data_IF_939625835852
#
_entry.id   IF_939625835852
#
_cell.length_a   1.000
_cell.length_b   1.000
_cell.length_c   1.000
_cell.angle_alpha   90.00
_cell.angle_beta   90.00
_cell.angle_gamma   90.00
#
_symmetry.space_group_name_H-M   'P 1'
#
loop_
_entity.id
_entity.type
_entity.pdbx_description
1 polymer ?
#
# COMPACT_ATOMS: atom_id res chain seq x y z
N UNK A 1 -4.96 -1.10 -73.12
CA UNK A 1 -5.74 -0.21 -72.19
C UNK A 1 -4.78 0.04 -70.88
N UNK A 2 -4.50 1.24 -70.13
CA UNK A 2 -3.99 1.40 -69.10
C UNK A 2 -4.01 0.31 -67.78
N UNK A 3 -2.78 0.42 -67.41
CA UNK A 3 -1.87 1.30 -66.26
C UNK A 3 -2.95 1.38 -65.10
N UNK A 4 -2.60 0.09 -63.97
CA UNK A 4 -1.79 0.78 -63.59
C UNK A 4 -1.51 -0.65 -61.84
N UNK A 5 -0.04 -0.68 -62.27
CA UNK A 5 0.41 -1.59 -61.05
C UNK A 5 1.48 -0.38 -60.06
N UNK A 6 0.68 0.20 -59.14
CA UNK A 6 0.84 1.29 -58.38
C UNK A 6 -0.02 1.01 -57.21
N UNK A 7 0.49 1.45 -56.13
CA UNK A 7 -0.34 1.28 -54.80
C UNK A 7 -0.30 -0.05 -54.15
N UNK A 8 0.76 -1.20 -54.25
CA UNK A 8 0.74 -1.93 -53.39
C UNK A 8 2.31 -2.59 -52.94
N UNK A 9 3.69 -0.87 -52.61
CA UNK A 9 4.48 -0.70 -51.94
C UNK A 9 5.18 -0.20 -51.04
N UNK A 10 4.76 -1.27 -49.75
CA UNK A 10 5.68 -0.24 -48.37
C UNK A 10 5.35 1.37 -48.10
N UNK A 11 5.00 0.86 -46.53
CA UNK A 11 5.14 1.63 -45.35
C UNK A 11 4.91 1.17 -44.31
N UNK A 12 5.78 -0.16 -43.49
CA UNK A 12 6.69 0.02 -42.60
C UNK A 12 5.81 0.75 -41.41
N UNK A 13 5.70 -0.48 -40.63
CA UNK A 13 5.74 -0.26 -38.96
C UNK A 13 5.38 1.38 -38.61
N UNK A 14 3.97 1.06 -37.83
CA UNK A 14 3.66 2.35 -36.87
C UNK A 14 3.05 1.35 -35.45
N UNK A 15 4.45 1.83 -34.80
CA UNK A 15 3.34 1.40 -33.44
C UNK A 15 1.98 1.39 -32.61
N UNK A 16 2.22 0.61 -31.84
CA UNK A 16 0.80 0.50 -31.35
C UNK A 16 1.02 -0.59 -29.75
N UNK A 17 1.36 0.38 -28.64
CA UNK A 17 1.78 -0.32 -27.48
C UNK A 17 0.08 -0.95 -27.15
N UNK A 18 0.30 -2.31 -27.37
CA UNK A 18 -1.14 -2.20 -26.50
C UNK A 18 -1.28 -2.90 -24.57
N UNK A 19 -0.57 -1.51 -24.50
CA UNK A 19 -0.65 -1.49 -22.56
C UNK A 19 -2.10 -1.14 -22.47
N UNK A 20 -2.61 -1.71 -21.58
CA UNK A 20 -3.94 -1.01 -20.86
C UNK A 20 -5.37 -1.65 -21.48
N UNK A 21 -5.85 -2.91 -20.49
CA UNK A 21 -6.95 -3.29 -19.77
C UNK A 21 -6.63 -3.46 -19.14
N UNK A 22 -6.09 -3.35 -17.60
CA UNK A 22 -6.67 -3.62 -16.57
C UNK A 22 -6.69 -2.28 -15.69
N UNK A 23 -8.00 -1.88 -15.79
CA UNK A 23 -8.60 -0.93 -14.36
C UNK A 23 -9.69 -1.82 -13.44
N UNK A 24 -9.88 -2.21 -12.61
CA UNK A 24 -10.76 -2.13 -11.24
C UNK A 24 -10.22 -3.48 -10.18
N UNK A 25 -9.04 -3.14 -9.98
CA UNK A 25 -8.83 -3.03 -8.49
C UNK A 25 -8.49 -1.47 -7.85
N UNK A 26 -9.74 -0.50 -8.10
CA UNK A 26 -9.54 0.59 -7.60
C UNK A 26 -10.23 0.05 -5.86
N UNK A 27 -8.36 0.01 -5.32
CA UNK A 27 -8.72 0.07 -3.67
C UNK A 27 -8.46 1.65 -3.28
N UNK A 28 -9.79 2.31 -3.32
CA UNK A 28 -10.58 3.25 -2.56
C UNK A 28 -9.29 3.56 -1.99
N UNK A 29 -8.26 4.08 -1.98
CA UNK A 29 -7.75 5.13 -0.92
C UNK A 29 -8.88 6.12 -0.27
N UNK A 30 -9.48 5.35 0.48
CA UNK A 30 -10.55 6.15 1.06
C UNK A 30 -9.07 6.27 2.30
N UNK A 31 -8.83 7.33 2.31
CA UNK A 31 -7.49 7.74 3.20
C UNK A 31 -8.21 8.35 4.06
N UNK A 32 -9.70 8.34 4.79
CA UNK A 32 -10.16 8.19 6.38
C UNK A 32 -9.68 7.30 7.19
N UNK A 33 -9.12 8.21 7.87
CA UNK A 33 -7.75 7.83 9.09
C UNK A 33 -8.28 6.43 9.96
N UNK A 34 -8.51 5.00 8.80
CA UNK A 34 -8.26 3.81 9.35
C UNK A 34 -7.31 3.56 10.91
N UNK A 35 -6.64 4.28 10.74
CA UNK A 35 -5.47 4.46 12.20
C UNK A 35 -6.17 5.45 13.42
N UNK A 36 -7.21 6.06 13.04
CA UNK A 36 -7.38 6.91 14.22
C UNK A 36 -8.46 6.04 14.94
N UNK A 37 -8.78 6.13 16.23
CA UNK A 37 -9.66 5.23 17.13
C UNK A 37 -10.88 6.09 17.23
N UNK A 38 -11.95 5.44 16.85
CA UNK A 38 -13.45 6.37 16.39
C UNK A 38 -14.21 6.53 17.56
N UNK A 39 -12.95 6.25 18.84
CA UNK A 39 -13.89 7.06 20.42
C UNK A 39 -13.33 8.20 20.42
N UNK A 40 -14.43 9.17 21.20
CA UNK A 40 -14.56 10.74 21.43
C UNK A 40 -13.54 10.69 22.11
N UNK A 41 -12.81 12.09 21.80
CA UNK A 41 -11.80 12.53 22.62
C UNK A 41 -11.23 12.94 24.15
N UNK A 42 -12.34 12.29 24.52
CA UNK A 42 -12.45 12.81 26.10
C UNK A 42 -11.77 11.33 26.97
N UNK A 43 -11.57 10.03 26.27
CA UNK A 43 -11.47 8.45 25.50
C UNK A 43 -9.82 8.39 25.55
N UNK A 44 -8.99 9.80 24.58
CA UNK A 44 -8.06 9.78 24.08
C UNK A 44 -6.63 9.87 25.16
N UNK A 45 -6.74 9.33 26.23
CA UNK A 45 -5.35 8.52 26.92
C UNK A 45 -4.86 7.52 26.39
N UNK A 46 -5.00 6.87 25.35
CA UNK A 46 -4.23 5.80 24.68
C UNK A 46 -3.63 6.15 22.90
N UNK A 47 -2.51 5.00 23.29
CA UNK A 47 -1.72 5.64 21.81
C UNK A 47 -2.48 6.01 20.67
N UNK A 48 -2.35 6.90 19.87
CA UNK A 48 -3.36 7.09 18.77
C UNK A 48 -2.57 6.55 17.40
N UNK A 49 -2.85 5.87 16.67
CA UNK A 49 -2.20 5.59 15.86
C UNK A 49 -2.03 6.51 14.52
N UNK A 50 -1.63 7.50 14.32
CA UNK A 50 -1.63 8.14 13.10
C UNK A 50 -0.92 7.53 11.88
N UNK A 51 -1.53 7.64 10.43
CA UNK A 51 -0.36 6.93 9.12
C UNK A 51 1.35 7.68 9.37
N UNK A 52 1.61 9.04 9.84
CA UNK A 52 3.23 9.23 10.20
C UNK A 52 3.72 8.08 11.25
N UNK A 53 2.85 7.84 12.14
CA UNK A 53 3.50 6.92 13.72
C UNK A 53 3.53 5.34 13.05
N UNK A 54 2.57 5.20 12.78
CA UNK A 54 2.65 3.85 11.81
C UNK A 54 4.22 3.84 11.58
N UNK A 55 3.98 4.66 10.12
CA UNK A 55 5.37 4.58 9.23
C UNK A 55 6.23 4.13 10.40
N UNK A 56 6.67 5.64 10.97
CA UNK A 56 7.65 5.20 12.06
C UNK A 56 7.94 4.26 12.93
N UNK A 57 6.95 3.34 13.40
CA UNK A 57 6.87 1.96 14.00
C UNK A 57 6.95 0.69 13.02
N UNK A 58 6.50 0.92 11.79
CA UNK A 58 6.92 0.11 11.15
C UNK A 58 8.78 0.27 10.65
N UNK A 59 9.09 1.37 10.25
CA UNK A 59 10.93 1.46 9.96
C UNK A 59 11.51 0.93 11.26
N UNK A 60 11.51 1.38 12.22
CA UNK A 60 12.07 0.73 13.58
C UNK A 60 11.97 -0.74 13.87
N UNK A 61 10.74 -0.99 13.55
CA UNK A 61 10.53 -2.60 14.04
C UNK A 61 11.52 -3.15 12.99
N UNK A 62 10.88 -2.83 11.48
CA UNK A 62 12.31 -3.21 10.39
C UNK A 62 13.88 -3.87 10.92
N UNK A 63 14.28 -2.55 11.65
CA UNK A 63 15.37 -2.09 11.95
C UNK A 63 15.76 -3.32 13.55
N UNK A 64 14.61 -3.67 14.10
CA UNK A 64 14.74 -4.49 15.04
C UNK A 64 14.60 -6.17 15.05
N UNK A 65 13.34 -6.28 14.22
CA UNK A 65 12.99 -7.62 14.06
C UNK A 65 12.38 -7.35 11.79
N UNK A 66 13.47 -7.58 10.98
CA UNK A 66 12.51 -7.52 9.42
C UNK A 66 11.36 -8.37 9.19
N UNK A 67 11.61 -9.72 9.70
CA UNK A 67 10.82 -10.49 9.50
C UNK A 67 9.50 -9.98 10.11
N UNK A 68 8.99 -9.40 11.48
CA UNK A 68 7.96 -9.48 11.78
C UNK A 68 7.38 -7.88 11.11
N UNK A 69 7.93 -7.01 11.18
CA UNK A 69 7.83 -6.31 10.19
C UNK A 69 7.41 -6.77 8.72
N UNK A 70 7.93 -7.43 7.99
CA UNK A 70 7.26 -8.22 6.53
C UNK A 70 5.74 -9.04 7.18
N UNK A 71 5.55 -9.59 8.16
CA UNK A 71 4.31 -10.12 8.30
C UNK A 71 3.26 -9.18 8.50
N UNK A 72 3.60 -8.14 9.34
CA UNK A 72 2.75 -7.01 9.57
C UNK A 72 2.31 -6.04 8.39
N UNK A 73 3.43 -6.14 7.62
CA UNK A 73 3.42 -5.74 6.09
C UNK A 73 1.82 -5.81 5.01
N UNK A 74 2.31 -7.38 5.01
CA UNK A 74 1.13 -8.42 4.10
C UNK A 74 0.19 -8.29 5.52
N UNK A 75 -0.10 -8.27 7.05
CA UNK A 75 -1.41 -8.21 7.30
C UNK A 75 -1.91 -7.03 7.23
N UNK A 76 -1.13 -5.78 6.68
CA UNK A 76 -2.20 -4.49 6.55
C UNK A 76 -2.45 -4.27 5.57
N UNK A 77 -2.08 -5.15 4.15
CA UNK A 77 -3.31 -5.16 2.54
C UNK A 77 -4.77 -6.34 3.45
N UNK A 78 -4.36 -7.28 4.29
CA UNK A 78 -5.28 -8.42 4.08
C UNK A 78 -6.26 -8.34 5.45
N UNK A 79 -5.70 -7.52 6.51
CA UNK A 79 -6.47 -7.56 7.62
C UNK A 79 -6.34 -6.28 8.34
N UNK A 80 -6.65 -5.00 7.94
CA UNK A 80 -6.30 -3.85 8.69
C UNK A 80 -6.26 -3.58 10.07
N UNK A 81 -7.78 -4.78 10.51
CA UNK A 81 -7.90 -4.69 11.80
C UNK A 81 -7.05 -4.94 12.91
N UNK A 82 -6.95 -6.59 12.39
CA UNK A 82 -5.68 -7.46 12.86
C UNK A 82 -4.28 -6.55 12.90
N UNK A 83 -3.87 -5.87 12.06
CA UNK A 83 -2.70 -5.46 11.86
C UNK A 83 -2.34 -4.41 12.92
N UNK A 84 -4.19 -3.25 13.13
CA UNK A 84 -3.56 -2.58 14.48
C UNK A 84 -3.22 -3.24 15.62
N UNK A 85 -3.73 -4.15 15.96
CA UNK A 85 -3.52 -5.04 17.29
C UNK A 85 -2.14 -5.78 17.07
N UNK A 86 -1.37 -6.57 16.16
CA UNK A 86 -0.86 -7.10 16.63
C UNK A 86 1.08 -6.00 15.86
N UNK A 87 0.25 -4.52 15.37
CA UNK A 87 1.23 -3.66 15.31
C UNK A 87 1.73 -3.11 16.83
N UNK A 88 0.42 -3.47 17.85
CA UNK A 88 0.35 -2.42 18.98
C UNK A 88 1.09 -3.82 20.02
N UNK A 89 0.92 -5.15 19.95
CA UNK A 89 1.99 -6.23 20.41
C UNK A 89 3.51 -6.02 20.07
N UNK A 90 3.74 -5.69 18.77
CA UNK A 90 5.26 -5.90 18.76
C UNK A 90 5.43 -4.37 19.05
N UNK A 91 4.73 -3.47 19.16
CA UNK A 91 5.67 -1.97 20.20
C UNK A 91 5.88 -2.44 21.43
N UNK A 92 4.96 -3.51 21.98
CA UNK A 92 5.33 -3.45 23.32
C UNK A 92 6.08 -4.27 23.75
N UNK A 93 6.65 -5.35 23.02
CA UNK A 93 7.47 -6.66 23.05
C UNK A 93 8.68 -6.20 22.75
N UNK A 94 9.20 -5.25 21.66
CA UNK A 94 9.89 -5.25 20.80
C UNK A 94 10.83 -3.63 20.47
N UNK A 95 9.94 -2.38 20.97
CA UNK A 95 10.21 -1.32 20.70
C UNK A 95 10.40 -0.66 22.36
N UNK A 96 9.31 -0.76 23.16
CA UNK A 96 9.30 -0.29 24.56
C UNK A 96 10.16 -1.17 25.72
N UNK A 97 10.96 -1.85 25.25
CA UNK A 97 12.20 -2.31 25.85
C UNK A 97 13.58 -1.39 25.33
N UNK A 98 13.34 -0.60 24.96
CA UNK A 98 14.33 0.45 24.60
C UNK A 98 14.07 1.88 24.62
N UNK A 99 12.92 2.35 25.25
CA UNK A 99 12.29 3.16 25.75
C UNK A 99 12.27 3.50 27.17
#
# INVERSE_FOLDING_TARGET
MKTNYGIILVLTVAAGMLFIALPCGAVEKNNENIWQNDKPAWERKGFELTNERVERIMSRLAEINPEKAEELARLREKDPKKFKVELRKAVREQIKKRF
#
